data_IF_901120899466
#
_entry.id   IF_901120899466
#
_cell.length_a   1.000
_cell.length_b   1.000
_cell.length_c   1.000
_cell.angle_alpha   90.00
_cell.angle_beta   90.00
_cell.angle_gamma   90.00
#
_symmetry.space_group_name_H-M   'P 1'
#
loop_
_entity.id
_entity.type
_entity.pdbx_description
1 polymer ?
#
# COMPACT_ATOMS: atom_id res chain seq x y z
N UNK A 1 25.30 -10.47 -11.07
CA UNK A 1 24.35 -9.33 -11.46
C UNK A 1 24.51 -8.75 -13.16
N UNK A 2 25.44 -8.87 -13.17
CA UNK A 2 25.58 -8.45 -14.63
C UNK A 2 25.53 -9.49 -15.61
N UNK A 3 26.20 -10.55 -15.43
CA UNK A 3 25.90 -11.51 -16.04
C UNK A 3 25.12 -12.16 -16.05
N UNK A 4 23.82 -11.59 -15.48
CA UNK A 4 22.39 -12.27 -15.61
C UNK A 4 21.14 -11.11 -15.88
N UNK A 5 22.07 -9.63 -16.52
CA UNK A 5 21.09 -8.47 -16.40
C UNK A 5 20.05 -8.35 -15.67
N UNK A 6 20.41 -8.88 -14.53
CA UNK A 6 19.40 -7.85 -13.42
C UNK A 6 20.44 -6.57 -12.66
N UNK A 7 19.08 -5.72 -12.37
CA UNK A 7 19.58 -4.55 -11.68
C UNK A 7 19.79 -4.41 -10.57
N UNK A 8 18.93 -5.58 -9.44
CA UNK A 8 18.64 -5.84 -8.27
C UNK A 8 19.16 -7.56 -8.22
N UNK A 9 18.89 -7.85 -6.71
CA UNK A 9 19.56 -9.38 -5.96
C UNK A 9 18.30 -10.01 -6.21
N UNK A 10 19.12 -11.54 -6.79
CA UNK A 10 17.64 -12.40 -6.75
C UNK A 10 18.36 -13.56 -6.14
N UNK A 11 17.38 -14.54 -6.08
CA UNK A 11 18.00 -15.68 -4.73
C UNK A 11 18.76 -16.52 -5.77
N UNK A 12 19.50 -16.86 -4.95
CA UNK A 12 20.78 -17.85 -5.96
C UNK A 12 20.07 -18.94 -6.40
N UNK A 13 18.98 -19.78 -5.38
CA UNK A 13 18.49 -20.68 -5.53
C UNK A 13 17.63 -20.63 -7.27
N UNK A 14 17.32 -19.70 -6.98
CA UNK A 14 16.56 -19.15 -8.22
C UNK A 14 17.08 -19.04 -10.08
N UNK A 15 18.65 -18.51 -9.40
CA UNK A 15 19.65 -18.84 -10.64
C UNK A 15 19.96 -20.42 -10.62
N UNK A 16 20.03 -21.07 -10.06
CA UNK A 16 20.43 -22.65 -9.87
C UNK A 16 19.51 -23.19 -10.96
N UNK A 17 17.70 -23.00 -11.04
CA UNK A 17 17.06 -23.54 -11.22
C UNK A 17 16.66 -23.11 -12.12
N UNK A 18 16.88 -21.59 -12.89
CA UNK A 18 16.92 -21.23 -14.11
C UNK A 18 17.82 -22.26 -14.96
N UNK A 19 19.25 -21.89 -14.21
CA UNK A 19 20.47 -22.66 -15.11
C UNK A 19 20.32 -24.02 -15.56
N UNK A 20 19.07 -24.36 -14.78
CA UNK A 20 19.04 -26.11 -14.65
C UNK A 20 17.92 -26.57 -15.99
N UNK A 21 16.96 -25.60 -15.88
CA UNK A 21 16.78 -25.88 -17.08
C UNK A 21 16.97 -25.30 -18.40
N UNK A 22 17.49 -24.27 -18.38
CA UNK A 22 18.53 -24.15 -19.60
C UNK A 22 19.38 -25.05 -20.13
N UNK A 23 19.77 -25.98 -19.10
CA UNK A 23 20.56 -27.01 -19.74
C UNK A 23 19.84 -28.39 -20.13
N UNK A 24 18.89 -28.53 -19.68
CA UNK A 24 17.79 -29.51 -19.78
C UNK A 24 17.34 -28.96 -21.17
N UNK A 25 16.94 -27.70 -21.76
CA UNK A 25 16.23 -26.87 -22.85
C UNK A 25 17.12 -27.10 -23.69
N UNK A 26 18.52 -27.10 -23.72
CA UNK A 26 20.17 -27.40 -24.82
C UNK A 26 20.07 -29.05 -24.99
N UNK A 27 19.97 -29.94 -23.59
CA UNK A 27 19.66 -31.43 -24.32
C UNK A 27 18.29 -31.55 -25.05
N UNK A 28 17.53 -30.79 -24.85
CA UNK A 28 16.31 -31.28 -25.61
C UNK A 28 16.62 -30.50 -27.14
N UNK A 29 16.88 -30.18 -27.24
CA UNK A 29 17.51 -29.63 -28.79
C UNK A 29 18.79 -30.24 -29.28
N UNK A 30 19.87 -30.89 -28.39
CA UNK A 30 20.62 -32.29 -29.17
C UNK A 30 19.64 -33.59 -29.37
N UNK A 31 18.61 -33.41 -28.29
CA UNK A 31 17.94 -34.72 -28.15
C UNK A 31 16.57 -34.99 -28.73
N UNK A 32 16.11 -34.16 -29.92
CA UNK A 32 15.05 -33.96 -29.89
C UNK A 32 13.91 -34.99 -29.80
N UNK A 33 14.45 -36.43 -30.54
CA UNK A 33 13.21 -37.67 -30.05
C UNK A 33 12.94 -37.65 -28.80
N UNK A 34 13.69 -37.14 -27.38
CA UNK A 34 13.03 -37.24 -26.09
C UNK A 34 12.51 -35.79 -25.48
N UNK A 35 11.93 -35.18 -26.64
CA UNK A 35 12.15 -33.92 -26.38
C UNK A 35 10.90 -33.43 -25.23
N UNK A 36 9.52 -34.47 -25.50
CA UNK A 36 8.59 -34.36 -24.43
C UNK A 36 8.94 -34.78 -22.93
N UNK A 37 9.80 -35.71 -22.86
CA UNK A 37 10.58 -36.26 -21.62
C UNK A 37 11.66 -35.22 -20.54
N UNK A 38 12.11 -34.82 -21.70
CA UNK A 38 12.87 -33.15 -20.72
C UNK A 38 11.35 -32.07 -20.61
N UNK A 39 10.61 -31.83 -21.11
CA UNK A 39 9.55 -30.94 -21.15
C UNK A 39 8.98 -31.31 -19.89
N UNK A 40 8.82 -33.01 -19.93
CA UNK A 40 8.17 -32.95 -18.25
C UNK A 40 9.11 -33.08 -17.02
N UNK A 41 10.37 -33.12 -17.26
CA UNK A 41 11.68 -32.74 -16.13
C UNK A 41 11.39 -31.55 -16.31
N UNK A 42 11.65 -30.84 -17.03
CA UNK A 42 11.26 -29.08 -16.31
C UNK A 42 9.81 -28.81 -15.70
N UNK A 43 8.95 -28.92 -16.20
CA UNK A 43 7.45 -29.30 -15.61
C UNK A 43 7.63 -30.02 -13.90
N UNK A 44 8.36 -30.82 -13.76
CA UNK A 44 8.63 -31.37 -11.87
C UNK A 44 9.79 -30.67 -11.02
N UNK A 45 10.70 -29.94 -11.95
CA UNK A 45 11.58 -28.85 -11.45
C UNK A 45 10.92 -27.77 -10.93
N UNK A 46 9.89 -27.25 -11.99
CA UNK A 46 9.63 -26.26 -11.04
C UNK A 46 8.44 -26.42 -10.59
N UNK A 47 7.72 -27.49 -10.61
CA UNK A 47 7.09 -27.56 -9.69
C UNK A 47 7.21 -27.52 -7.75
N UNK A 48 8.41 -28.19 -8.21
CA UNK A 48 8.99 -28.81 -6.72
C UNK A 48 9.61 -27.21 -6.14
N UNK A 49 10.30 -26.36 -6.98
CA UNK A 49 10.47 -24.91 -6.70
C UNK A 49 9.63 -24.16 -6.49
N UNK A 50 8.79 -24.12 -7.14
CA UNK A 50 7.46 -23.24 -6.52
C UNK A 50 6.80 -23.88 -5.30
N UNK A 51 6.81 -25.25 -4.67
CA UNK A 51 6.71 -25.36 -2.98
C UNK A 51 7.32 -24.88 -2.35
N UNK A 52 8.66 -24.99 -2.67
CA UNK A 52 10.28 -24.16 -2.20
C UNK A 52 8.98 -22.86 -2.69
N UNK A 53 9.48 -21.98 -2.74
CA UNK A 53 9.09 -20.58 -2.74
C UNK A 53 7.68 -20.56 -2.47
N UNK A 54 6.39 -21.16 -2.12
CA UNK A 54 5.50 -21.10 -1.49
C UNK A 54 5.71 -21.17 0.29
N UNK A 55 6.52 -22.13 0.78
CA UNK A 55 7.01 -22.57 2.17
C UNK A 55 7.81 -21.27 2.18
N UNK A 56 8.74 -20.83 1.40
CA UNK A 56 9.56 -19.61 1.88
C UNK A 56 8.95 -18.39 2.00
N UNK A 57 7.79 -18.11 1.45
CA UNK A 57 6.77 -16.92 1.47
C UNK A 57 6.05 -16.78 2.76
N UNK A 58 5.38 -18.38 3.24
CA UNK A 58 4.74 -18.47 4.57
C UNK A 58 5.98 -18.66 5.59
N UNK A 59 6.72 -18.87 5.49
CA UNK A 59 8.02 -18.72 6.50
C UNK A 59 8.17 -17.13 7.18
N UNK A 60 8.30 -16.25 5.88
CA UNK A 60 8.44 -15.13 5.95
C UNK A 60 6.97 -14.24 6.65
N UNK A 61 5.77 -14.52 5.57
CA UNK A 61 4.51 -13.93 6.45
C UNK A 61 3.58 -14.40 7.79
N UNK A 62 4.06 -15.59 7.86
CA UNK A 62 3.53 -15.80 9.59
C UNK A 62 4.10 -15.49 10.70
N UNK A 63 3.16 -15.39 11.73
CA UNK A 63 3.61 -15.02 13.31
C UNK A 63 2.68 -15.87 13.83
N UNK A 64 2.74 -16.64 14.96
CA UNK A 64 2.27 -17.92 15.40
C UNK A 64 1.46 -18.97 14.77
N UNK A 65 1.95 -19.31 13.65
CA UNK A 65 0.72 -20.18 12.85
C UNK A 65 -0.46 -19.03 12.13
N UNK A 66 -0.20 -18.11 12.28
CA UNK A 66 -1.44 -16.70 11.39
C UNK A 66 -0.56 -15.69 10.84
N UNK A 67 -0.97 -15.97 9.68
CA UNK A 67 -0.55 -14.82 8.74
C UNK A 67 -1.01 -13.53 9.05
N UNK A 68 0.60 -12.78 9.06
CA UNK A 68 0.13 -10.95 9.51
C UNK A 68 -0.80 -10.40 8.37
N UNK A 69 -1.26 -9.00 8.92
CA UNK A 69 -2.62 -8.77 8.31
C UNK A 69 -2.46 -8.60 6.90
N UNK A 70 -1.12 -8.17 6.66
CA UNK A 70 -0.75 -7.29 5.34
C UNK A 70 -0.76 -8.78 4.52
N UNK A 71 -0.66 -9.64 4.99
CA UNK A 71 -0.27 -11.27 4.30
C UNK A 71 -1.26 -11.78 4.58
N UNK A 72 -2.56 -11.73 5.01
CA UNK A 72 -4.07 -11.87 4.65
C UNK A 72 -4.83 -10.78 3.52
N UNK A 73 -4.33 -10.28 3.70
CA UNK A 73 -4.93 -8.76 2.63
C UNK A 73 -4.54 -9.16 1.58
N UNK A 74 -3.09 -9.58 1.20
CA UNK A 74 -2.54 -10.27 0.23
C UNK A 74 -3.36 -11.53 -0.64
N UNK A 75 -3.71 -12.07 0.33
CA UNK A 75 -4.41 -13.42 -0.22
C UNK A 75 -5.83 -13.14 -0.48
N UNK A 76 -6.76 -12.42 0.18
CA UNK A 76 -7.82 -11.78 0.05
C UNK A 76 -7.91 -11.03 -1.79
N UNK A 77 -9.03 -12.05 -2.20
CA UNK A 77 -8.90 -11.92 -3.67
C UNK A 77 -9.68 -10.52 -3.93
N UNK A 78 -11.05 -10.23 -3.36
CA UNK A 78 -11.49 -8.97 -3.24
C UNK A 78 -10.73 -7.69 -3.53
N UNK A 79 -9.56 -7.49 -2.29
CA UNK A 79 -8.16 -6.46 -1.79
C UNK A 79 -7.72 -6.71 -2.82
N UNK A 80 -7.31 -7.85 -3.43
CA UNK A 80 -6.32 -8.22 -4.30
C UNK A 80 -6.68 -7.20 -5.70
N UNK A 81 -7.58 -7.96 -5.84
CA UNK A 81 -8.15 -7.39 -7.22
C UNK A 81 -8.45 -5.80 -7.41
N UNK A 82 -8.86 -5.15 -6.42
CA UNK A 82 -9.63 -3.89 -6.73
C UNK A 82 -7.52 -3.13 -6.09
N UNK A 83 -6.79 -3.51 -5.78
CA UNK A 83 -5.67 -2.58 -5.40
C UNK A 83 -4.87 -3.27 -6.69
N UNK A 84 -4.61 -4.06 -7.47
CA UNK A 84 -4.07 -3.91 -8.61
C UNK A 84 -4.96 -3.70 -9.98
N UNK A 85 -6.35 -3.68 -9.75
CA UNK A 85 -7.17 -2.67 -10.55
C UNK A 85 -6.76 -0.92 -10.50
N UNK A 86 -6.15 -0.64 -9.52
CA UNK A 86 -5.61 0.64 -9.24
C UNK A 86 -4.58 1.06 -10.14
N UNK A 87 -4.63 2.22 -11.15
CA UNK A 87 -3.29 3.14 -11.63
C UNK A 87 -1.96 2.86 -11.27
N UNK A 88 -1.98 2.97 -10.25
CA UNK A 88 -0.85 2.80 -9.29
C UNK A 88 -0.29 1.57 -9.21
N UNK A 89 -0.48 0.69 -9.19
CA UNK A 89 -0.48 -0.84 -9.88
C UNK A 89 -0.04 -1.09 -10.95
N UNK A 90 -0.34 -0.30 -11.92
CA UNK A 90 -0.21 -0.80 -13.14
C UNK A 90 0.99 0.27 -13.82
N UNK A 91 1.15 1.69 -13.23
CA UNK A 91 1.88 2.12 -13.68
C UNK A 91 3.72 1.76 -12.87
N UNK A 92 3.51 0.80 -11.68
CA UNK A 92 4.44 0.15 -11.52
C UNK A 92 4.89 -1.00 -11.99
N UNK A 93 4.32 -1.89 -12.76
CA UNK A 93 4.90 -3.29 -13.81
C UNK A 93 5.43 -2.79 -14.54
N UNK A 94 5.38 -1.11 -14.94
CA UNK A 94 6.39 -0.84 -16.51
C UNK A 94 7.38 0.58 -15.00
N UNK A 95 8.52 0.63 -16.10
CA UNK A 95 9.39 1.70 -15.56
C UNK A 95 9.31 2.47 -16.04
N UNK A 96 9.55 4.26 -15.47
CA UNK A 96 8.77 5.20 -15.55
C UNK A 96 9.75 5.72 -17.21
N UNK A 97 10.28 5.50 -17.51
CA UNK A 97 10.73 5.86 -19.17
C UNK A 97 9.97 5.46 -20.13
N UNK A 98 8.98 4.52 -19.96
CA UNK A 98 8.23 3.94 -21.14
C UNK A 98 6.63 4.33 -20.52
N UNK A 99 6.04 5.27 -19.73
CA UNK A 99 4.95 5.74 -19.52
C UNK A 99 4.78 7.38 -19.95
N UNK A 100 3.47 6.90 -20.79
CA UNK A 100 2.79 8.20 -21.46
C UNK A 100 2.48 9.14 -20.44
N UNK A 101 2.90 10.52 -20.12
CA UNK A 101 1.96 11.14 -19.53
C UNK A 101 1.04 11.75 -19.89
N UNK A 102 0.06 11.82 -18.74
CA UNK A 102 -1.56 12.24 -19.30
C UNK A 102 -2.04 13.18 -18.45
N UNK A 103 -2.40 14.47 -18.81
CA UNK A 103 -2.72 15.89 -17.71
C UNK A 103 -3.66 15.43 -16.85
N UNK A 104 -4.11 14.00 -16.46
CA UNK A 104 -5.62 13.90 -15.39
C UNK A 104 -4.84 12.77 -14.45
N UNK A 105 -3.57 12.50 -15.00
CA UNK A 105 -2.29 11.38 -14.12
C UNK A 105 -2.70 12.15 -12.97
N UNK A 106 -2.45 12.86 -11.85
CA UNK A 106 -2.46 13.49 -10.64
C UNK A 106 -3.65 13.05 -10.17
N UNK A 107 -4.75 13.38 -10.26
CA UNK A 107 -6.30 13.25 -10.03
C UNK A 107 -6.74 11.91 -9.89
N UNK A 108 -6.38 11.11 -10.90
CA UNK A 108 -6.64 9.86 -11.11
C UNK A 108 -5.45 8.91 -10.04
N UNK A 109 -4.44 9.59 -9.86
CA UNK A 109 -3.51 8.82 -8.30
C UNK A 109 -3.88 9.64 -7.06
N UNK A 110 -4.38 10.24 -6.92
CA UNK A 110 -5.22 10.91 -5.74
C UNK A 110 -6.57 9.90 -5.33
N UNK A 111 -7.40 9.87 -6.72
CA UNK A 111 -8.78 8.99 -6.38
C UNK A 111 -8.44 7.17 -5.81
N UNK A 112 -7.16 7.08 -6.23
CA UNK A 112 -6.79 5.88 -5.72
C UNK A 112 -6.12 5.21 -4.86
N UNK A 113 -5.23 6.07 -3.99
CA UNK A 113 -4.91 6.22 -2.91
C UNK A 113 -6.07 6.77 -1.83
N UNK A 114 -6.76 7.74 -2.19
CA UNK A 114 -8.28 7.70 -1.80
C UNK A 114 -9.48 6.15 -1.05
N UNK A 115 -9.22 5.67 -2.50
CA UNK A 115 -10.18 3.97 -2.60
C UNK A 115 -9.28 3.27 -1.80
N UNK A 116 -8.04 3.40 -1.62
CA UNK A 116 -7.15 2.58 -1.18
C UNK A 116 -7.45 2.57 0.57
N UNK A 117 -6.84 4.01 0.60
CA UNK A 117 -7.02 4.15 2.14
C UNK A 117 -8.51 3.91 2.91
N UNK A 118 -9.95 4.06 2.12
CA UNK A 118 -10.62 3.69 2.33
C UNK A 118 -11.26 1.99 2.65
N UNK A 119 -10.84 1.63 2.06
CA UNK A 119 -11.11 0.22 2.47
C UNK A 119 -9.86 -0.79 3.28
N UNK A 120 -9.07 -0.07 3.25
CA UNK A 120 -8.35 -0.69 4.33
C UNK A 120 -8.64 0.14 5.94
N UNK A 121 -8.89 0.77 6.05
CA UNK A 121 -9.43 1.78 7.10
C UNK A 121 -11.02 0.62 7.20
N UNK A 122 -11.62 0.55 6.57
CA UNK A 122 -12.65 -0.22 6.65
C UNK A 122 -12.83 -1.85 6.89
N UNK A 123 -12.03 -2.33 6.18
CA UNK A 123 -11.43 -3.79 6.71
C UNK A 123 -10.77 -3.60 8.40
N UNK A 124 -10.08 -2.93 8.54
CA UNK A 124 -9.28 -2.88 10.16
C UNK A 124 -10.33 -2.93 10.88
N UNK A 125 -11.72 -1.43 10.82
CA UNK A 125 -12.60 -1.40 11.50
C UNK A 125 -11.84 -0.55 12.88
N UNK A 126 -12.00 -0.85 13.83
CA UNK A 126 -11.79 -0.23 15.09
C UNK A 126 -10.91 -0.60 15.68
N UNK A 127 -10.21 -1.84 15.41
CA UNK A 127 -9.13 -2.63 15.91
C UNK A 127 -8.12 -1.91 16.07
N UNK A 128 -7.38 -2.13 17.05
CA UNK A 128 -5.96 -2.10 17.30
C UNK A 128 -4.92 -3.50 16.97
N UNK A 129 -3.94 -3.06 16.36
CA UNK A 129 -3.26 -3.99 15.96
C UNK A 129 -2.32 -4.28 16.85
N UNK A 130 -1.93 -5.35 17.26
CA UNK A 130 -0.58 -6.06 17.95
C UNK A 130 0.34 -6.20 17.24
N UNK A 131 1.89 -6.49 18.33
CA UNK A 131 3.09 -6.40 17.72
C UNK A 131 3.58 -7.73 16.99
N UNK A 132 2.46 -8.72 17.13
CA UNK A 132 2.73 -9.78 16.66
C UNK A 132 2.03 -10.10 15.22
N UNK A 133 1.23 -8.91 14.86
CA UNK A 133 0.20 -9.16 13.43
C UNK A 133 1.30 -8.53 12.39
N UNK A 134 2.11 -7.81 12.77
CA UNK A 134 2.80 -7.27 11.49
C UNK A 134 4.33 -7.63 11.62
N UNK A 135 4.86 -7.25 10.37
CA UNK A 135 6.39 -7.78 9.82
C UNK A 135 7.24 -6.65 10.66
N UNK A 136 8.04 -6.94 11.99
CA UNK A 136 8.94 -6.25 12.30
C UNK A 136 10.35 -6.46 12.13
N UNK A 137 10.94 -7.68 11.79
CA UNK A 137 12.03 -7.85 11.02
C UNK A 137 12.02 -7.10 9.77
N UNK A 138 13.12 -6.23 9.76
CA UNK A 138 13.33 -5.71 8.48
C UNK A 138 13.94 -6.78 7.32
N UNK A 139 14.66 -7.47 7.77
CA UNK A 139 15.62 -8.70 7.07
C UNK A 139 14.45 -9.68 6.57
N UNK A 140 13.16 -9.73 7.53
CA UNK A 140 11.94 -10.46 6.58
C UNK A 140 11.67 -9.55 5.40
N UNK A 141 11.43 -8.50 5.84
CA UNK A 141 10.67 -7.42 4.31
C UNK A 141 12.04 -8.28 3.42
N UNK A 142 13.03 -7.41 3.78
CA UNK A 142 13.96 -7.75 2.53
C UNK A 142 14.14 -9.18 1.96
N UNK A 143 13.94 -9.96 2.62
CA UNK A 143 13.67 -11.67 1.97
C UNK A 143 12.75 -11.40 0.72
N UNK A 144 11.41 -10.98 1.29
CA UNK A 144 9.97 -11.20 1.30
C UNK A 144 10.34 -10.17 -0.70
N UNK A 145 10.88 -8.56 -0.58
CA UNK A 145 11.57 -8.24 -1.75
C UNK A 145 12.29 -8.87 -2.87
N UNK A 146 13.44 -9.68 -1.82
CA UNK A 146 14.26 -10.53 -2.90
C UNK A 146 13.46 -11.63 -3.57
N UNK A 147 12.70 -12.55 -2.97
CA UNK A 147 11.62 -13.20 -3.43
C UNK A 147 10.65 -12.66 -4.74
N UNK A 148 10.33 -11.16 -4.26
CA UNK A 148 9.73 -10.57 -5.59
C UNK A 148 10.47 -10.65 -6.66
N UNK A 149 11.79 -9.94 -6.60
CA UNK A 149 12.15 -9.68 -7.54
C UNK A 149 12.96 -11.53 -8.52
N UNK A 150 12.89 -12.22 -7.18
CA UNK A 150 13.46 -13.80 -8.01
C UNK A 150 12.21 -14.31 -8.90
N UNK A 151 11.11 -14.34 -8.37
CA UNK A 151 9.98 -14.89 -8.78
C UNK A 151 9.47 -14.22 -10.12
N UNK A 152 9.71 -12.72 -10.21
CA UNK A 152 9.56 -12.54 -11.45
C UNK A 152 10.26 -12.27 -12.77
N UNK A 153 11.45 -12.35 -11.93
CA UNK A 153 12.53 -12.94 -13.12
C UNK A 153 12.42 -14.49 -13.46
N UNK A 154 12.26 -15.13 -12.70
CA UNK A 154 11.90 -16.54 -13.19
C UNK A 154 11.12 -16.52 -14.55
N UNK A 155 9.69 -16.21 -13.67
CA UNK A 155 8.51 -15.92 -14.58
C UNK A 155 8.95 -15.34 -16.02
N UNK A 156 9.84 -14.34 -15.73
CA UNK A 156 9.81 -13.73 -17.43
C UNK A 156 10.76 -14.22 -18.37
N UNK A 157 11.75 -14.89 -17.74
CA UNK A 157 12.45 -15.81 -18.64
C UNK A 157 11.67 -17.48 -18.88
N UNK A 158 11.35 -17.87 -18.04
CA UNK A 158 10.31 -19.16 -18.44
C UNK A 158 9.25 -18.88 -19.60
N UNK A 159 8.54 -17.65 -19.59
CA UNK A 159 7.41 -16.82 -20.55
C UNK A 159 8.37 -16.63 -22.24
N UNK A 160 9.36 -16.17 -22.27
CA UNK A 160 10.27 -16.29 -23.19
C UNK A 160 10.95 -17.35 -23.94
N UNK A 161 11.57 -18.59 -22.98
CA UNK A 161 11.84 -19.84 -23.21
C UNK A 161 10.85 -20.74 -23.89
N UNK A 162 9.38 -20.52 -23.23
CA UNK A 162 7.91 -21.28 -24.05
C UNK A 162 7.76 -20.84 -24.51
N UNK A 163 7.81 -19.60 -25.09
CA UNK A 163 7.15 -18.75 -26.65
C UNK A 163 8.30 -19.30 -27.48
N UNK A 164 9.98 -19.33 -27.40
CA UNK A 164 10.05 -19.93 -28.63
C UNK A 164 10.44 -21.41 -28.64
N UNK A 165 9.64 -22.49 -28.15
CA UNK A 165 9.01 -23.94 -28.27
C UNK A 165 8.08 -23.88 -29.18
N UNK A 166 8.87 -24.78 -30.26
CA UNK A 166 8.01 -24.70 -31.97
C UNK A 166 6.56 -25.47 -31.26
N UNK A 167 5.91 -24.48 -31.95
CA UNK A 167 4.22 -24.87 -31.58
C UNK A 167 4.35 -26.39 -33.15
N UNK A 168 3.71 -27.34 -32.28
CA UNK A 168 3.40 -28.49 -33.31
C UNK A 168 2.98 -28.36 -34.90
N UNK A 169 3.53 -28.48 -35.32
CA UNK A 169 3.61 -28.22 -37.08
C UNK A 169 3.98 -29.39 -37.56
N UNK A 170 4.33 -30.61 -37.25
CA UNK A 170 4.76 -31.80 -38.64
C UNK A 170 5.21 -32.84 -37.70
N UNK A 171 3.70 -33.76 -37.51
CA UNK A 171 3.66 -34.57 -36.74
C UNK A 171 4.35 -36.16 -37.65
N UNK A 172 5.76 -36.29 -37.26
CA UNK A 172 5.59 -37.73 -37.70
C UNK A 172 5.46 -38.64 -36.69
N UNK A 173 4.39 -39.39 -36.70
CA UNK A 173 3.64 -40.38 -35.74
C UNK A 173 5.12 -41.55 -35.76
N UNK A 174 5.36 -41.71 -34.59
CA UNK A 174 6.11 -42.68 -33.65
C UNK A 174 5.68 -42.99 -32.29
N UNK A 175 4.72 -44.46 -32.15
CA UNK A 175 4.29 -44.52 -31.40
C UNK A 175 5.10 -44.52 -30.15
N UNK A 176 4.93 -44.30 -28.85
CA UNK A 176 5.12 -44.67 -27.35
C UNK A 176 3.97 -44.46 -26.28
N UNK A 177 4.11 -45.10 -25.71
CA UNK A 177 3.09 -44.34 -24.51
C UNK A 177 3.83 -43.69 -23.51
N UNK A 178 3.33 -42.22 -23.98
CA UNK A 178 3.43 -40.75 -22.87
C UNK A 178 1.68 -40.68 -22.40
N UNK A 179 1.04 -40.74 -21.59
CA UNK A 179 0.46 -40.57 -20.72
C UNK A 179 -0.34 -39.00 -21.19
N UNK A 180 0.61 -37.95 -21.62
CA UNK A 180 0.70 -36.91 -21.33
C UNK A 180 0.70 -36.22 -23.06
N UNK A 181 0.14 -35.57 -23.30
CA UNK A 181 0.27 -34.69 -24.96
C UNK A 181 1.28 -33.62 -24.51
N UNK A 182 1.87 -33.28 -25.62
CA UNK A 182 2.82 -32.18 -25.79
C UNK A 182 1.75 -31.16 -25.20
N UNK A 183 0.65 -31.02 -25.93
CA UNK A 183 0.03 -30.28 -25.31
C UNK A 183 -0.12 -29.34 -24.06
N UNK A 184 -0.75 -30.67 -23.33
CA UNK A 184 -1.20 -30.55 -21.92
C UNK A 184 0.35 -30.53 -21.01
N UNK A 185 1.75 -30.63 -21.93
CA UNK A 185 2.95 -30.20 -21.01
C UNK A 185 3.37 -28.72 -20.80
N UNK A 186 3.01 -28.14 -22.11
CA UNK A 186 3.04 -26.60 -22.84
C UNK A 186 2.21 -25.89 -21.66
N UNK A 187 1.05 -26.49 -22.05
CA UNK A 187 0.10 -25.70 -20.60
C UNK A 187 0.36 -25.58 -19.61
N UNK A 188 1.04 -26.96 -19.07
CA UNK A 188 1.32 -26.35 -17.67
C UNK A 188 2.57 -26.00 -17.52
N UNK A 189 3.43 -25.89 -18.24
CA UNK A 189 4.96 -25.03 -18.33
C UNK A 189 4.11 -23.50 -18.27
N UNK A 190 3.30 -23.25 -18.91
CA UNK A 190 2.46 -21.91 -18.79
C UNK A 190 1.93 -21.57 -18.09
N UNK A 191 1.37 -22.68 -17.35
CA UNK A 191 0.54 -22.69 -15.43
C UNK A 191 1.38 -21.89 -14.73
N UNK A 192 2.79 -22.72 -15.03
CA UNK A 192 3.90 -22.82 -14.10
C UNK A 192 4.46 -21.26 -13.90
N UNK A 193 4.86 -20.93 -14.92
CA UNK A 193 5.51 -19.53 -15.71
C UNK A 193 4.36 -18.42 -14.76
N UNK A 194 2.91 -18.40 -15.31
CA UNK A 194 2.00 -17.70 -14.65
C UNK A 194 2.29 -17.88 -12.36
N UNK A 195 2.47 -19.08 -12.26
CA UNK A 195 2.06 -19.43 -10.80
C UNK A 195 3.13 -18.42 -10.05
N UNK A 196 4.60 -18.39 -10.97
CA UNK A 196 5.66 -17.35 -10.39
C UNK A 196 5.38 -16.23 -10.41
N UNK A 197 4.89 -15.63 -11.40
CA UNK A 197 4.17 -14.16 -11.69
C UNK A 197 3.29 -13.72 -10.44
N UNK A 198 2.63 -14.49 -10.44
CA UNK A 198 1.42 -14.41 -8.93
C UNK A 198 1.58 -14.85 -7.88
N UNK A 199 3.27 -15.14 -7.27
CA UNK A 199 3.91 -15.59 -6.16
C UNK A 199 4.67 -14.12 -6.23
N UNK A 200 5.29 -13.44 -7.25
CA UNK A 200 6.06 -12.35 -7.23
C UNK A 200 4.95 -11.17 -6.75
N UNK A 201 3.50 -11.36 -7.43
CA UNK A 201 2.97 -9.88 -7.45
C UNK A 201 2.22 -9.81 -5.96
N UNK A 202 2.05 -10.98 -5.36
CA UNK A 202 1.61 -11.36 -3.88
C UNK A 202 2.70 -10.90 -2.93
N UNK A 203 3.99 -11.07 -3.30
CA UNK A 203 5.02 -10.87 -2.44
C UNK A 203 5.09 -9.16 -2.42
N UNK A 204 5.10 -8.72 -3.58
CA UNK A 204 5.10 -6.90 -3.52
C UNK A 204 3.50 -6.23 -3.08
N UNK A 205 2.32 -7.35 -3.22
CA UNK A 205 1.53 -6.42 -2.51
C UNK A 205 1.38 -6.29 -0.93
N UNK A 206 1.59 -7.37 0.03
CA UNK A 206 2.48 -7.73 0.99
C UNK A 206 2.96 -7.12 1.20
N UNK A 207 4.08 -6.31 0.69
CA UNK A 207 5.16 -5.48 1.26
C UNK A 207 4.41 -4.20 1.39
N UNK A 208 3.67 -3.38 -0.27
CA UNK A 208 2.74 -2.16 0.08
C UNK A 208 1.82 -2.42 1.10
N UNK A 209 0.87 -3.28 1.85
CA UNK A 209 0.19 -3.62 2.60
C UNK A 209 0.73 -3.18 3.94
N UNK A 210 1.97 -4.39 4.22
CA UNK A 210 3.18 -4.21 5.11
C UNK A 210 3.30 -2.78 6.02
N UNK A 211 3.52 -1.49 4.95
CA UNK A 211 3.99 -0.27 5.28
C UNK A 211 2.63 0.38 6.07
N UNK A 212 1.61 0.12 5.47
CA UNK A 212 0.36 1.12 5.69
C UNK A 212 -0.47 0.14 7.47
N UNK A 213 0.17 -1.28 6.98
CA UNK A 213 -0.06 -1.68 8.44
C UNK A 213 0.63 -1.43 10.00
N UNK A 214 1.21 -0.81 9.24
CA UNK A 214 2.45 -0.26 10.60
C UNK A 214 2.26 1.28 10.94
N UNK A 215 1.63 1.90 9.94
CA UNK A 215 0.86 3.28 10.02
C UNK A 215 -0.04 3.26 11.64
N UNK A 216 -1.07 1.95 10.43
CA UNK A 216 -1.87 2.06 11.35
C UNK A 216 -1.76 1.55 13.10
N UNK A 217 -0.62 0.20 12.86
CA UNK A 217 -0.21 0.13 14.39
C UNK A 217 0.14 1.15 15.32
N UNK A 218 1.19 2.09 15.06
CA UNK A 218 1.82 3.04 15.45
C UNK A 218 0.67 4.44 15.80
N UNK A 219 -0.03 4.88 14.88
CA UNK A 219 -1.02 6.03 14.52
C UNK A 219 -2.64 5.88 15.65
N UNK A 220 -3.00 4.52 15.32
CA UNK A 220 -4.34 4.22 15.80
C UNK A 220 -4.17 4.28 17.36
N UNK A 221 -3.27 3.50 18.19
CA UNK A 221 -3.28 4.24 19.42
C UNK A 221 -3.15 5.32 20.11
N UNK A 222 -2.19 6.36 18.79
CA UNK A 222 -1.55 7.63 19.01
C UNK A 222 -3.25 8.51 19.29
N UNK A 223 -4.01 7.99 19.13
CA UNK A 223 -5.29 8.69 18.71
C UNK A 223 -6.11 8.37 19.95
N UNK A 224 -5.97 7.03 19.82
CA UNK A 224 -7.36 6.69 21.32
C UNK A 224 -6.60 6.42 22.61
N UNK A 225 -5.10 6.17 23.14
CA UNK A 225 -5.15 6.11 23.98
C UNK A 225 -4.00 7.21 24.53
N UNK A 226 -3.81 8.15 23.52
CA UNK A 226 -2.88 9.49 23.84
C UNK A 226 -3.23 10.16 24.65
N UNK A 227 -2.28 11.24 25.55
CA UNK A 227 -3.17 12.28 26.40
C UNK A 227 -2.61 13.66 26.00
N UNK A 228 -3.74 14.50 24.94
CA UNK A 228 -3.74 15.41 24.52
C UNK A 228 -4.34 16.87 24.92
N UNK A 229 -4.51 16.47 26.11
CA UNK A 229 -5.32 17.29 27.43
C UNK A 229 -4.56 18.27 27.96
N UNK A 230 -3.91 17.35 28.85
CA UNK A 230 -2.67 18.31 29.78
C UNK A 230 -1.67 18.12 29.12
N UNK A 231 -1.05 19.04 29.17
CA UNK A 231 0.52 18.98 28.30
C UNK A 231 1.14 20.11 28.72
N UNK A 232 1.15 20.11 30.80
CA UNK A 232 1.86 21.12 31.51
C UNK A 232 3.38 21.09 31.97
N UNK A 233 3.89 19.81 31.57
CA UNK A 233 5.38 20.02 31.68
C UNK A 233 6.39 19.49 30.84
N UNK A 234 7.72 20.47 30.97
CA UNK A 234 8.43 20.58 29.96
C UNK A 234 8.91 19.22 29.23
N UNK A 235 8.37 18.00 29.73
CA UNK A 235 8.71 16.83 28.94
C UNK A 235 7.49 16.65 27.93
N UNK A 236 6.53 17.66 27.69
CA UNK A 236 5.16 17.97 26.78
C UNK A 236 6.01 18.62 25.45
N UNK A 237 6.64 18.58 25.26
CA UNK A 237 7.31 19.50 24.05
C UNK A 237 7.62 18.83 23.23
N UNK A 238 8.22 17.33 23.76
CA UNK A 238 8.44 15.98 22.70
C UNK A 238 7.60 15.25 21.64
N UNK A 239 7.85 15.19 20.70
CA UNK A 239 7.26 14.23 19.83
C UNK A 239 6.57 13.49 20.46
N UNK A 240 5.59 12.14 19.96
CA UNK A 240 5.19 11.26 20.76
C UNK A 240 6.21 9.95 20.46
N UNK A 241 6.08 9.27 21.31
CA UNK A 241 7.21 8.34 20.90
C UNK A 241 6.85 7.17 19.88
N UNK A 242 5.38 7.04 19.64
CA UNK A 242 4.99 6.12 18.68
C UNK A 242 5.31 6.72 17.06
N UNK A 243 5.21 8.32 17.14
CA UNK A 243 5.43 8.43 16.47
C UNK A 243 7.19 8.51 15.67
N UNK A 244 8.34 8.39 16.85
CA UNK A 244 9.11 8.24 16.65
C UNK A 244 9.55 6.84 16.51
N UNK A 245 9.25 6.38 17.03
CA UNK A 245 8.84 4.77 16.32
C UNK A 245 8.78 4.47 14.84
N UNK A 246 7.36 5.38 14.77
CA UNK A 246 7.05 4.83 13.29
C UNK A 246 8.13 5.63 11.92
N UNK A 247 8.45 6.49 12.37
CA UNK A 247 9.76 7.26 11.85
C UNK A 247 10.82 6.35 11.56
N UNK A 248 11.31 5.93 12.26
CA UNK A 248 12.71 4.99 12.72
C UNK A 248 12.30 3.72 11.28
N UNK A 249 11.00 3.40 12.06
CA UNK A 249 10.60 1.58 11.43
C UNK A 249 10.50 1.89 10.28
N UNK A 250 9.54 3.24 9.42
CA UNK A 250 9.57 3.39 8.05
C UNK A 250 10.58 3.66 7.56
N UNK A 251 11.65 4.60 8.23
CA UNK A 251 13.18 4.31 7.59
C UNK A 251 14.09 3.25 7.30
N UNK A 252 13.41 2.35 8.04
CA UNK A 252 14.71 1.21 8.29
C UNK A 252 13.85 0.06 6.82
N UNK A 253 12.48 0.63 6.99
CA UNK A 253 11.96 -0.50 5.75
C UNK A 253 12.17 0.51 4.22
N UNK A 254 12.46 1.49 4.20
CA UNK A 254 13.10 2.39 3.43
C UNK A 254 14.54 1.27 3.00
N UNK A 255 15.10 1.65 3.57
CA UNK A 255 16.62 1.31 3.07
C UNK A 255 16.58 -0.03 2.77
N UNK A 256 15.95 -1.33 3.75
CA UNK A 256 15.63 -2.23 3.06
C UNK A 256 14.88 -2.56 1.56
N UNK A 257 14.14 -2.20 1.60
CA UNK A 257 13.33 -2.19 -0.27
C UNK A 257 13.85 -1.03 -0.88
N UNK A 258 14.58 -0.15 -0.98
CA UNK A 258 15.51 0.65 -1.66
C UNK A 258 16.99 -0.38 -2.10
N UNK A 259 17.45 -1.14 -1.51
CA UNK A 259 18.64 -1.86 -1.32
C UNK A 259 18.17 -3.16 -2.46
N UNK A 260 16.78 -3.62 -1.93
CA UNK A 260 16.38 -4.66 -2.62
C UNK A 260 15.43 -4.63 -4.23
N UNK A 261 14.60 -3.74 -4.09
CA UNK A 261 13.68 -3.80 -4.98
C UNK A 261 14.12 -2.70 -6.44
N UNK A 262 13.57 -2.33 -7.58
CA UNK A 262 13.30 -1.61 -8.49
C UNK A 262 12.90 -0.80 -8.21
N UNK A 263 13.00 1.08 -8.66
CA UNK A 263 12.91 1.92 -8.68
C UNK A 263 11.73 2.08 -8.03
N UNK A 264 10.55 1.63 -9.53
CA UNK A 264 9.23 2.03 -9.76
C UNK A 264 8.35 0.88 -8.71
N UNK A 265 9.08 -0.15 -8.01
CA UNK A 265 8.43 -1.19 -7.24
C UNK A 265 8.54 -0.30 -5.94
N UNK A 266 9.86 -0.26 -5.61
CA UNK A 266 10.00 0.92 -4.35
C UNK A 266 8.87 2.21 -4.25
N UNK A 267 8.87 3.13 -5.53
CA UNK A 267 7.67 3.65 -5.16
C UNK A 267 6.25 3.60 -5.20
N UNK A 268 6.09 2.46 -5.87
CA UNK A 268 5.04 1.85 -5.31
C UNK A 268 4.92 1.37 -3.84
N UNK A 269 5.28 1.01 -3.50
CA UNK A 269 5.92 0.70 -1.48
C UNK A 269 5.16 1.86 -0.61
N UNK A 270 5.60 3.43 -1.15
CA UNK A 270 6.10 4.25 -0.50
C UNK A 270 4.91 5.24 -0.83
N UNK A 271 4.20 5.43 -2.02
CA UNK A 271 3.28 6.67 -1.95
C UNK A 271 1.93 5.98 -1.71
N UNK A 272 0.90 7.22 -1.94
CA UNK A 272 -0.04 6.98 -0.75
C UNK A 272 -0.09 7.04 0.62
N UNK A 273 1.41 7.34 1.10
CA UNK A 273 1.37 6.92 2.55
C UNK A 273 1.01 8.05 3.64
N UNK A 274 1.48 9.23 2.71
CA UNK A 274 0.72 10.73 3.31
C UNK A 274 -0.80 10.94 3.37
N UNK A 275 -1.43 10.18 2.48
CA UNK A 275 -2.78 10.26 2.31
C UNK A 275 -3.72 9.48 3.48
N UNK A 276 -2.86 8.11 3.66
CA UNK A 276 -3.28 7.12 4.27
C UNK A 276 -2.88 7.76 6.13
N UNK A 277 -1.85 8.39 6.23
CA UNK A 277 -1.64 9.13 7.47
C UNK A 277 -2.35 10.13 8.11
N UNK A 278 -2.92 11.05 6.77
CA UNK A 278 -3.81 11.85 6.61
C UNK A 278 -5.14 11.50 7.27
N UNK A 279 -5.56 10.69 6.52
CA UNK A 279 -7.12 10.34 7.04
C UNK A 279 -7.21 9.52 8.52
N UNK A 280 -5.90 8.69 8.92
CA UNK A 280 -5.65 7.95 9.99
C UNK A 280 -5.97 9.17 10.82
N UNK A 281 -5.04 9.78 11.37
CA UNK A 281 -4.83 11.59 11.97
C UNK A 281 -5.88 12.32 12.14
N UNK A 282 -6.84 12.67 10.82
CA UNK A 282 -7.67 12.89 11.05
C UNK A 282 -9.26 12.39 11.37
N UNK A 283 -9.53 11.17 11.17
CA UNK A 283 -10.59 10.27 12.08
C UNK A 283 -10.26 10.00 13.12
N UNK A 284 -8.65 10.14 13.89
CA UNK A 284 -8.31 9.58 15.15
C UNK A 284 -9.37 11.13 16.31
N UNK A 285 -9.41 11.96 15.51
CA UNK A 285 -9.99 13.24 16.40
C UNK A 285 -11.52 12.60 17.01
N UNK A 286 -12.04 11.95 16.75
CA UNK A 286 -13.43 11.34 17.13
C UNK A 286 -12.80 10.58 18.73
N UNK A 287 -11.91 10.43 18.79
CA UNK A 287 -11.54 9.20 19.94
C UNK A 287 -10.71 10.01 21.29
N UNK A 288 -10.52 11.33 20.78
CA UNK A 288 -10.23 12.09 21.61
C UNK A 288 -11.29 12.51 22.70
N UNK A 289 -10.98 12.67 23.88
CA UNK A 289 -11.69 12.92 24.53
C UNK A 289 -11.72 14.26 24.98
N UNK A 290 -10.62 14.71 24.80
CA UNK A 290 -10.12 16.52 25.32
C UNK A 290 -8.60 16.73 24.61
N UNK A 291 -8.79 17.57 23.88
CA UNK A 291 -7.57 18.52 23.36
C UNK A 291 -6.92 20.22 23.44
N UNK A 292 -6.14 20.62 24.47
CA UNK A 292 -6.08 21.84 24.62
C UNK A 292 -4.88 22.21 23.43
N UNK A 293 -4.52 23.06 23.66
CA UNK A 293 -3.58 24.32 22.50
C UNK A 293 -2.38 23.85 22.78
N UNK A 294 -1.99 23.08 23.82
CA UNK A 294 -0.61 22.70 24.26
C UNK A 294 -0.61 21.17 23.32
N UNK A 295 -1.71 20.27 23.68
CA UNK A 295 -2.17 19.00 22.78
C UNK A 295 -2.27 19.62 20.88
N UNK A 296 -2.83 20.29 20.66
CA UNK A 296 -2.68 20.76 19.27
C UNK A 296 -1.44 20.66 18.64
N UNK A 297 -0.53 22.14 19.55
CA UNK A 297 0.71 21.92 19.00
C UNK A 297 1.51 20.74 19.10
N UNK A 298 1.45 19.77 19.53
CA UNK A 298 2.10 18.22 19.54
C UNK A 298 1.82 17.43 18.66
N UNK A 299 0.30 17.73 18.23
CA UNK A 299 -0.26 16.91 17.28
C UNK A 299 0.62 17.41 16.20
N UNK A 300 0.15 18.97 15.49
CA UNK A 300 1.10 19.46 14.68
C UNK A 300 2.38 19.26 14.52
N UNK A 301 3.59 19.32 15.72
CA UNK A 301 4.52 19.21 15.33
C UNK A 301 4.60 17.22 15.02
N UNK A 302 3.65 16.29 15.46
CA UNK A 302 4.07 15.32 14.86
C UNK A 302 3.41 14.94 13.80
N UNK A 303 2.41 15.54 12.95
CA UNK A 303 2.24 15.84 11.48
C UNK A 303 3.62 15.42 10.64
N UNK A 304 4.31 16.98 11.15
CA UNK A 304 5.19 17.61 10.28
C UNK A 304 6.47 16.71 10.53
N UNK A 305 6.88 15.90 11.66
CA UNK A 305 7.72 15.02 11.49
C UNK A 305 7.77 14.10 10.95
N UNK A 306 6.69 13.38 11.08
CA UNK A 306 5.80 12.05 9.51
C UNK A 306 6.33 12.79 8.45
N UNK A 307 6.05 14.21 8.01
CA UNK A 307 5.69 14.93 6.56
C UNK A 307 6.99 15.07 5.99
N UNK A 308 7.99 15.18 7.21
CA UNK A 308 9.53 15.32 6.62
C UNK A 308 9.79 14.13 6.41
N UNK A 309 9.69 12.87 7.13
CA UNK A 309 10.20 11.71 6.98
C UNK A 309 9.57 11.04 5.51
N UNK A 310 8.65 11.45 5.33
CA UNK A 310 7.68 10.98 4.17
C UNK A 310 8.41 11.67 2.97
N UNK A 311 8.37 12.69 2.84
CA UNK A 311 8.89 14.20 1.60
C UNK A 311 10.57 13.82 1.65
N UNK A 312 10.99 13.33 2.35
CA UNK A 312 12.68 12.35 1.66
C UNK A 312 12.82 11.49 1.21
N UNK A 313 11.46 10.23 1.54
CA UNK A 313 11.51 9.06 0.97
C UNK A 313 11.36 9.03 -0.29
N UNK A 314 9.86 9.89 -0.57
CA UNK A 314 8.87 9.92 -1.58
C UNK A 314 9.56 10.85 -2.44
N UNK A 315 10.52 11.93 -1.98
CA UNK A 315 11.40 12.96 -2.84
C UNK A 315 10.12 14.08 -3.53
N UNK A 316 8.58 13.83 -3.02
CA UNK A 316 7.44 14.21 -3.51
C UNK A 316 7.21 15.26 -2.51
N UNK A 317 6.32 16.06 -2.59
CA UNK A 317 5.69 17.02 -1.40
C UNK A 317 4.17 16.23 -0.88
N UNK A 318 4.41 16.15 0.60
CA UNK A 318 3.39 15.29 1.14
C UNK A 318 2.14 16.32 1.37
N UNK A 319 1.09 17.12 0.48
CA UNK A 319 0.53 17.98 0.99
C UNK A 319 -0.56 17.15 1.78
N UNK A 320 -1.19 16.23 1.63
CA UNK A 320 -2.12 15.73 2.55
C UNK A 320 -2.12 15.97 3.90
N UNK A 321 -0.56 15.80 4.69
CA UNK A 321 -0.19 15.92 5.65
C UNK A 321 -0.12 17.37 6.15
N UNK A 322 0.15 18.22 5.26
CA UNK A 322 -0.63 19.82 4.90
C UNK A 322 -1.74 20.05 5.57
N UNK A 323 -2.39 18.86 5.11
CA UNK A 323 -4.28 19.13 5.19
C UNK A 323 -4.47 18.85 6.36
N UNK A 324 -4.03 17.53 6.83
CA UNK A 324 -4.09 16.74 8.71
C UNK A 324 -3.78 17.77 9.51
N UNK A 325 -2.45 18.71 9.40
CA UNK A 325 -2.47 19.92 10.27
C UNK A 325 -3.06 21.03 10.59
N UNK A 326 -3.71 21.79 9.07
CA UNK A 326 -4.81 21.98 9.12
C UNK A 326 -5.94 22.15 10.03
N UNK A 327 -5.86 20.53 9.78
CA UNK A 327 -7.67 20.30 10.37
C UNK A 327 -7.34 20.33 11.95
N UNK A 328 -6.09 19.85 12.38
CA UNK A 328 -6.03 20.24 14.10
C UNK A 328 -5.74 21.87 14.33
N UNK A 329 -4.81 22.50 13.39
CA UNK A 329 -5.07 24.35 13.68
C UNK A 329 -6.82 24.73 13.42
N UNK A 330 -7.47 24.10 13.57
CA UNK A 330 -8.63 25.09 13.01
C UNK A 330 -9.31 24.71 14.31
N UNK A 331 -9.10 23.99 15.22
CA UNK A 331 -9.22 23.45 17.02
C UNK A 331 -8.62 24.62 17.81
N UNK A 332 -8.10 25.76 17.14
CA UNK A 332 -7.61 26.65 18.12
C UNK A 332 -8.34 27.79 17.94
N UNK A 333 -9.54 27.88 17.30
CA UNK A 333 -11.17 28.12 17.23
C UNK A 333 -12.15 27.77 18.23
N UNK A 334 -13.23 28.71 18.52
CA UNK A 334 -14.40 28.28 19.23
C UNK A 334 -14.68 27.51 17.68
N UNK A 335 -16.03 27.20 18.73
CA UNK A 335 -16.92 26.19 17.98
C UNK A 335 -17.84 26.77 16.69
N UNK A 336 -18.14 28.49 17.17
CA UNK A 336 -18.95 29.45 16.64
C UNK A 336 -17.38 29.93 15.29
N UNK A 337 -16.34 30.62 15.83
CA UNK A 337 -15.56 30.65 14.57
C UNK A 337 -15.12 29.74 13.51
N UNK A 338 -15.11 28.15 14.19
CA UNK A 338 -14.99 27.35 13.12
C UNK A 338 -16.26 27.73 11.89
N UNK A 339 -17.29 27.49 12.21
CA UNK A 339 -18.56 27.28 11.80
C UNK A 339 -18.30 28.75 10.59
N UNK A 340 -18.01 29.84 10.94
CA UNK A 340 -17.69 31.16 9.79
C UNK A 340 -16.29 30.98 8.84
N UNK A 341 -15.52 29.99 9.47
CA UNK A 341 -14.77 29.64 9.20
C UNK A 341 -15.02 28.70 7.34
N UNK A 342 -15.90 28.08 8.29
CA UNK A 342 -16.55 27.73 6.79
C UNK A 342 -17.13 28.41 5.79
N UNK A 343 -18.20 29.22 6.03
CA UNK A 343 -18.80 30.13 5.47
C UNK A 343 -17.92 30.72 4.79
N UNK A 344 -16.46 31.75 4.93
CA UNK A 344 -16.08 32.40 4.13
C UNK A 344 -15.07 31.63 3.22
N UNK A 345 -14.26 30.04 4.06
CA UNK A 345 -13.18 29.85 3.17
C UNK A 345 -14.27 28.31 2.52
N UNK A 346 -15.45 28.16 2.50
CA UNK A 346 -15.73 26.54 1.65
C UNK A 346 -15.49 25.63 2.46
N UNK A 347 -16.48 24.61 1.85
CA UNK A 347 -15.80 23.37 2.55
C UNK A 347 -14.59 22.48 2.30
N UNK A 348 -13.70 22.41 3.24
CA UNK A 348 -12.47 21.49 2.93
C UNK A 348 -12.43 20.28 3.49
N UNK A 349 -13.23 19.80 4.76
CA UNK A 349 -13.47 18.38 5.19
C UNK A 349 -14.76 17.92 4.87
N UNK A 350 -15.30 16.27 5.10
CA UNK A 350 -16.27 15.72 5.04
C UNK A 350 -16.98 16.79 6.22
N UNK A 351 -18.34 16.17 5.82
CA UNK A 351 -19.25 16.57 6.87
C UNK A 351 -19.13 15.66 8.13
N UNK A 352 -18.62 14.69 7.99
CA UNK A 352 -18.49 13.90 9.65
C UNK A 352 -17.19 14.13 10.24
N UNK A 353 -15.98 15.37 9.05
CA UNK A 353 -14.96 15.39 10.38
C UNK A 353 -14.80 16.79 10.18
N UNK A 354 -16.00 17.82 10.09
CA UNK A 354 -16.38 18.88 11.00
C UNK A 354 -17.86 18.22 11.80
N UNK A 355 -17.86 17.62 12.19
CA UNK A 355 -19.04 16.97 13.34
C UNK A 355 -18.08 16.25 14.27
N UNK A 356 -16.32 16.11 14.22
CA UNK A 356 -16.12 14.97 15.07
C UNK A 356 -14.81 16.23 15.38
N UNK A 357 -14.80 17.39 14.36
CA UNK A 357 -13.85 18.49 14.85
C UNK A 357 -15.19 18.95 16.15
N UNK A 358 -16.06 19.64 15.56
CA UNK A 358 -17.33 20.11 16.57
C UNK A 358 -17.02 19.36 18.20
N UNK A 359 -17.21 18.10 17.92
CA UNK A 359 -17.78 17.47 18.75
C UNK A 359 -16.30 17.75 20.18
N UNK A 360 -15.07 17.33 19.71
CA UNK A 360 -14.01 17.24 20.30
C UNK A 360 -14.10 18.63 20.73
N UNK A 361 -14.37 20.06 20.17
CA UNK A 361 -14.19 21.08 21.47
C UNK A 361 -14.91 21.25 22.05
N UNK A 362 -16.49 21.15 21.50
CA UNK A 362 -17.52 20.91 22.80
C UNK A 362 -17.09 20.04 24.31
N UNK A 363 -16.05 18.81 24.35
CA UNK A 363 -15.83 18.10 24.94
C UNK A 363 -14.93 18.87 25.72
N UNK A 364 -13.45 19.68 24.92
CA UNK A 364 -12.89 20.30 25.25
C UNK A 364 -12.42 21.55 26.03
N UNK A 365 -13.78 22.13 25.40
CA UNK A 365 -13.33 24.03 26.59
C UNK A 365 -14.87 23.80 27.33
N UNK A 366 -14.73 24.21 28.49
CA UNK A 366 -15.31 24.56 29.97
C UNK A 366 -16.44 25.80 29.51
N UNK A 367 -17.86 25.61 30.11
CA UNK A 367 -19.08 26.38 30.00
C UNK A 367 -19.34 26.77 28.34
N UNK A 368 -19.05 25.78 27.41
CA UNK A 368 -19.93 25.94 26.24
C UNK A 368 -21.35 26.13 25.84
N UNK A 369 -21.75 25.62 26.96
CA UNK A 369 -23.55 25.54 26.59
C UNK A 369 -23.43 23.69 26.95
N UNK A 370 -24.77 23.60 26.80
CA UNK A 370 -25.47 22.42 27.12
C UNK A 370 -25.67 21.61 25.76
N UNK A 371 -26.37 20.34 25.83
CA UNK A 371 -26.30 19.66 24.43
C UNK A 371 -26.62 20.29 23.51
N UNK A 372 -28.05 21.25 23.80
CA UNK A 372 -28.71 21.85 22.98
C UNK A 372 -27.79 22.39 22.05
N UNK A 373 -27.11 23.40 22.82
CA UNK A 373 -26.20 24.87 21.91
C UNK A 373 -24.97 23.76 21.35
N UNK A 374 -24.39 22.25 21.49
CA UNK A 374 -23.90 21.55 20.63
C UNK A 374 -24.80 20.93 19.41
N UNK A 375 -26.39 20.66 19.93
CA UNK A 375 -27.06 20.32 18.34
C UNK A 375 -27.26 21.41 17.85
N UNK A 376 -27.62 22.53 18.28
CA UNK A 376 -28.08 23.94 16.98
C UNK A 376 -26.57 24.02 16.17
N UNK A 377 -25.62 23.79 16.78
CA UNK A 377 -24.24 24.01 15.99
C UNK A 377 -24.11 23.01 15.06
N UNK A 378 -24.40 22.07 15.43
CA UNK A 378 -23.99 20.73 14.16
C UNK A 378 -25.70 20.61 13.24
N UNK A 379 -26.71 21.28 13.37
CA UNK A 379 -27.66 21.30 12.55
C UNK A 379 -27.05 23.16 11.61
N UNK A 380 -26.37 23.98 12.05
CA UNK A 380 -26.22 25.06 11.53
C UNK A 380 -25.16 24.55 10.60
N UNK A 381 -24.10 23.53 11.37
CA UNK A 381 -23.15 23.25 10.33
C UNK A 381 -23.88 22.18 8.83
N UNK A 382 -25.06 21.73 9.19
CA UNK A 382 -25.44 20.68 8.19
C UNK A 382 -25.76 21.90 7.13
N UNK A 383 -26.50 22.57 7.86
CA UNK A 383 -27.09 24.25 6.55
C UNK A 383 -26.04 24.88 6.06
N UNK A 384 -24.85 25.23 6.57
CA UNK A 384 -23.88 25.62 5.72
C UNK A 384 -23.59 24.90 4.60
N UNK A 385 -22.96 23.79 5.04
CA UNK A 385 -22.84 22.68 3.67
C UNK A 385 -23.73 22.36 3.26
N UNK A 386 -24.70 22.57 3.02
CA UNK A 386 -25.43 22.20 2.16
C UNK A 386 -25.51 23.89 1.37
N UNK A 387 -25.60 25.13 1.36
CA UNK A 387 -25.55 25.99 1.21
C UNK A 387 -24.37 26.11 0.48
N UNK A 388 -22.87 25.99 0.90
CA UNK A 388 -21.93 25.85 -0.33
C UNK A 388 -21.95 25.28 -1.21
N UNK A 389 -22.63 23.84 -1.17
CA UNK A 389 -22.98 23.12 -2.18
C UNK A 389 -23.04 23.53 -3.60
N UNK A 390 -24.94 24.33 -3.07
CA UNK A 390 -25.29 25.02 -3.79
C UNK A 390 -24.67 26.13 -4.49
N UNK A 391 -23.73 26.92 -3.89
CA UNK A 391 -22.68 27.83 -4.78
C UNK A 391 -21.96 27.16 -5.62
N UNK A 392 -21.24 26.15 -5.21
CA UNK A 392 -20.17 25.74 -5.46
C UNK A 392 -21.17 25.02 -7.08
N UNK A 393 -22.64 24.60 -7.04
CA UNK A 393 -22.81 23.97 -8.11
C UNK A 393 -23.61 25.53 -9.05
N UNK A 394 -24.16 26.44 -8.50
CA UNK A 394 -24.30 27.32 -9.20
C UNK A 394 -23.43 28.16 -9.78
N UNK A 395 -22.15 28.29 -9.18
CA UNK A 395 -20.83 28.88 -9.74
C UNK A 395 -20.55 27.78 -11.28
N UNK A 396 -20.67 26.43 -11.35
CA UNK A 396 -19.97 25.57 -12.41
C UNK A 396 -20.82 25.78 -13.31
N UNK A 397 -22.46 26.12 -13.15
CA UNK A 397 -23.61 25.82 -14.44
C UNK A 397 -23.32 27.35 -14.84
N UNK A 398 -22.79 28.68 -14.02
CA UNK A 398 -22.45 30.16 -14.91
C UNK A 398 -21.54 29.66 -15.73
N UNK A 399 -20.52 28.64 -15.59
CA UNK A 399 -18.87 28.60 -16.09
C UNK A 399 -19.32 27.99 -17.39
N UNK A 400 -20.22 27.11 -17.52
CA UNK A 400 -21.11 26.22 -18.76
C UNK A 400 -21.94 26.85 -19.77
N UNK A 401 -22.56 27.65 -19.15
CA UNK A 401 -23.62 28.66 -19.87
C UNK A 401 -22.84 29.92 -20.75
N UNK A 402 -21.64 30.35 -20.30
CA UNK A 402 -20.70 31.65 -20.94
C UNK A 402 -19.66 30.62 -21.53
N UNK A 403 -19.71 29.30 -22.24
CA UNK A 403 -18.79 28.81 -23.17
C UNK A 403 -19.65 28.63 -24.66
#
# INVERSE_FOLDING_TARGET
MKVLGVQRPVLQSTVVVEKSIQDLMNLMQDLSAYSNQFLEMVCDKLKEYKEICNTAYRSIVQCEEKLTISASWSKDEDISRLLQSLPNWANMTQPRQTRQKREDEEDFTRAAFAKESEVLTGNLGDKLIPQNEILRDVSDLKALANLHESMEWLAARLKTFFASLPHASSASQCSTESERSREQILQTLSDLSRSFQDIADRCLLALHLEVRVHCFHYLIPLTKQGNYAIVANVESMDYDPLVVKLNKDISAIEEAMGAALLQHKFQYIFEGLGHLISCILINGAQYFKRISESGIKKMCRNIFVLQQNLTNITMSREADLDFARQYYEMLYNTADELLNLVVDQGVRYTELEYINALSLLHRSQTGVGDLSTQNTRLQRLKEIICEQAAIKQATKDKKITTV
#
